data_IF_740972115129
#
_entry.id   IF_740972115129
#
_cell.length_a   1.000
_cell.length_b   1.000
_cell.length_c   1.000
_cell.angle_alpha   90.00
_cell.angle_beta   90.00
_cell.angle_gamma   90.00
#
_symmetry.space_group_name_H-M   'P 1'
#
loop_
_entity.id
_entity.type
_entity.pdbx_description
1 polymer ?
#
# COMPACT_ATOMS: atom_id res chain seq x y z
N UNK A 1 -20.66 7.73 6.91
CA UNK A 1 -19.56 7.53 5.55
C UNK A 1 -18.16 7.45 6.08
N UNK A 2 -17.52 6.56 5.50
CA UNK A 2 -15.75 6.28 5.89
C UNK A 2 -15.44 7.68 5.21
N UNK A 3 -14.14 8.07 6.14
CA UNK A 3 -13.21 9.18 5.69
C UNK A 3 -11.71 8.67 4.83
N UNK A 4 -11.43 7.50 5.21
CA UNK A 4 -9.92 6.65 5.18
C UNK A 4 -10.05 4.92 5.06
N UNK A 5 -9.39 4.57 3.98
CA UNK A 5 -9.91 3.40 3.11
C UNK A 5 -9.20 2.46 4.87
N UNK A 6 -8.40 2.61 5.59
CA UNK A 6 -7.99 2.05 6.85
C UNK A 6 -9.40 1.62 7.60
N UNK A 7 -10.40 2.77 7.90
CA UNK A 7 -11.69 2.44 8.57
C UNK A 7 -12.47 0.86 7.91
N UNK A 8 -11.97 0.72 6.55
CA UNK A 8 -12.89 -0.82 6.03
C UNK A 8 -11.69 -2.02 7.36
N UNK A 9 -10.79 -1.65 7.49
CA UNK A 9 -9.91 -2.89 8.28
C UNK A 9 -10.21 -2.43 9.86
N UNK A 10 -9.92 -1.51 10.48
CA UNK A 10 -10.21 -1.48 11.31
C UNK A 10 -11.43 -2.20 12.03
N UNK A 11 -12.63 -1.55 11.94
CA UNK A 11 -13.85 -1.94 11.99
C UNK A 11 -14.07 -3.89 11.57
N UNK A 12 -13.49 -4.30 10.70
CA UNK A 12 -13.22 -5.61 10.41
C UNK A 12 -13.04 -6.71 11.43
N UNK A 13 -11.27 -5.90 12.03
CA UNK A 13 -10.40 -6.52 12.59
C UNK A 13 -10.76 -6.67 13.98
N UNK A 14 -12.03 -5.23 13.96
CA UNK A 14 -12.79 -5.20 15.80
C UNK A 14 -14.27 -6.23 15.77
N UNK A 15 -14.88 -6.72 14.56
CA UNK A 15 -15.73 -7.15 14.46
C UNK A 15 -15.53 -9.10 14.46
N UNK A 16 -14.77 -9.53 13.38
CA UNK A 16 -14.26 -10.45 13.60
C UNK A 16 -12.57 -10.82 13.12
N UNK A 17 -11.46 -10.94 14.20
CA UNK A 17 -10.32 -10.38 14.01
C UNK A 17 -9.98 -11.80 13.95
N UNK A 18 -10.22 -13.25 14.24
CA UNK A 18 -9.89 -14.09 14.04
C UNK A 18 -10.21 -14.64 12.72
N UNK A 19 -10.30 -14.19 11.55
CA UNK A 19 -11.05 -14.59 10.42
C UNK A 19 -9.90 -14.10 9.28
N UNK A 20 -9.33 -15.17 8.48
CA UNK A 20 -8.66 -15.00 7.43
C UNK A 20 -9.15 -13.48 6.61
N UNK A 21 -8.01 -12.96 6.71
CA UNK A 21 -8.12 -11.62 5.41
C UNK A 21 -7.94 -11.64 4.72
N UNK A 22 -6.28 -12.25 4.55
CA UNK A 22 -5.51 -12.58 3.47
C UNK A 22 -4.91 -13.80 3.68
N UNK A 23 -4.35 -14.66 2.22
CA UNK A 23 -4.09 -15.97 2.08
C UNK A 23 -3.19 -16.06 0.80
N UNK A 24 -1.72 -16.27 1.06
CA UNK A 24 -0.91 -16.82 -0.04
C UNK A 24 -0.74 -18.36 -0.14
N UNK A 25 0.21 -18.56 -0.72
CA UNK A 25 0.82 -20.10 -0.90
C UNK A 25 2.11 -20.66 0.86
N UNK A 26 1.91 -19.45 1.32
CA UNK A 26 2.94 -19.75 2.40
C UNK A 26 2.44 -19.05 3.93
N UNK A 27 1.75 -18.11 3.69
CA UNK A 27 0.54 -17.80 4.68
C UNK A 27 -0.65 -17.42 4.75
N UNK A 28 -1.36 -17.65 5.67
CA UNK A 28 -2.43 -17.29 6.51
C UNK A 28 -2.45 -15.76 7.21
N UNK A 29 -2.74 -15.20 6.83
CA UNK A 29 -2.59 -13.33 7.75
C UNK A 29 -4.62 -12.88 7.94
N UNK A 30 -4.82 -13.38 9.40
CA UNK A 30 -6.04 -12.54 9.99
C UNK A 30 -6.26 -11.18 9.70
N UNK A 31 -7.79 -10.89 9.86
CA UNK A 31 -7.74 -9.44 10.14
C UNK A 31 -7.15 -8.54 10.99
N UNK A 32 -6.90 -9.16 12.64
CA UNK A 32 -6.34 -8.96 13.46
C UNK A 32 -4.74 -9.33 13.00
N UNK A 33 -4.03 -9.53 13.13
CA UNK A 33 -2.96 -9.83 12.10
C UNK A 33 -2.75 -8.62 11.31
N UNK A 34 -3.44 -8.98 10.31
CA UNK A 34 -2.90 -7.25 9.23
C UNK A 34 -3.39 -6.08 9.71
N UNK A 35 -4.19 -5.93 10.72
CA UNK A 35 -4.51 -4.78 11.46
C UNK A 35 -3.25 -4.64 11.98
N UNK A 36 -2.86 -5.43 12.84
CA UNK A 36 -1.64 -5.02 13.77
C UNK A 36 0.20 -4.68 13.20
N UNK A 37 0.44 -5.87 12.35
CA UNK A 37 1.13 -5.91 10.87
C UNK A 37 1.50 -4.40 10.96
N UNK A 38 -0.14 -4.18 9.91
CA UNK A 38 0.33 -2.75 9.01
C UNK A 38 0.62 -1.08 9.76
N UNK A 39 0.01 -1.44 10.99
CA UNK A 39 0.12 -0.48 12.26
C UNK A 39 1.75 -0.42 12.65
N UNK A 40 2.68 -1.95 12.97
CA UNK A 40 3.82 -1.92 13.01
C UNK A 40 4.31 -1.19 12.14
N UNK A 41 4.58 -1.38 10.30
CA UNK A 41 4.89 -0.62 9.61
C UNK A 41 4.43 0.31 9.43
N UNK A 42 3.43 1.38 9.92
CA UNK A 42 2.93 2.48 9.78
C UNK A 42 3.80 3.36 10.76
N UNK A 43 4.23 3.15 11.36
CA UNK A 43 4.96 3.32 12.87
C UNK A 43 6.30 3.10 12.21
N UNK A 44 6.78 2.51 12.08
CA UNK A 44 7.86 2.30 11.45
C UNK A 44 8.76 3.66 10.45
N UNK A 45 7.49 4.01 9.57
CA UNK A 45 7.68 5.00 8.44
C UNK A 45 7.51 6.08 9.45
N UNK A 46 6.62 6.18 10.04
CA UNK A 46 5.81 7.53 10.19
C UNK A 46 7.18 7.85 11.93
N UNK A 47 7.70 7.36 12.44
CA UNK A 47 8.76 7.31 12.55
C UNK A 47 10.01 8.34 12.19
N UNK A 48 10.04 7.99 10.85
CA UNK A 48 11.67 8.47 10.48
C UNK A 48 11.13 9.35 9.14
N UNK A 49 9.56 9.02 8.62
CA UNK A 49 9.24 10.57 7.46
C UNK A 49 8.51 11.49 8.28
N UNK A 50 9.26 12.94 8.02
CA UNK A 50 8.96 14.33 8.85
C UNK A 50 7.59 14.58 8.31
N UNK A 51 7.33 13.99 6.98
CA UNK A 51 6.10 14.27 6.27
C UNK A 51 4.73 13.61 5.77
N UNK A 52 3.60 13.77 6.19
CA UNK A 52 2.57 13.20 5.25
C UNK A 52 2.62 13.50 3.55
N UNK A 53 1.14 13.12 3.26
CA UNK A 53 1.03 13.04 1.49
C UNK A 53 2.53 12.91 0.95
N UNK A 54 3.46 12.15 1.06
CA UNK A 54 4.19 11.97 0.01
C UNK A 54 3.79 10.36 -0.33
N UNK A 55 4.71 10.09 -1.57
CA UNK A 55 4.83 8.85 -2.31
C UNK A 55 5.88 8.00 -1.60
N UNK A 56 5.13 6.97 -0.88
CA UNK A 56 6.31 6.10 -0.46
C UNK A 56 6.09 4.82 -1.36
N UNK A 57 7.32 3.84 -1.94
CA UNK A 57 7.18 3.39 -3.40
C UNK A 57 7.20 2.04 -2.31
N UNK A 58 6.98 1.04 -2.95
CA UNK A 58 6.29 -0.57 -2.12
C UNK A 58 7.14 -1.63 -3.27
N UNK A 59 7.98 -1.95 -2.91
CA UNK A 59 8.72 -3.02 -4.15
C UNK A 59 8.93 -3.86 -3.69
N UNK A 60 8.08 -5.26 -4.01
CA UNK A 60 7.72 -6.41 -3.53
C UNK A 60 7.01 -7.19 -4.49
N UNK A 61 7.53 -8.73 -3.89
CA UNK A 61 6.72 -9.88 -4.75
C UNK A 61 5.16 -9.91 -4.10
N UNK A 62 3.91 -10.30 -4.60
CA UNK A 62 2.79 -10.60 -4.30
C UNK A 62 3.16 -11.37 -3.53
N UNK A 63 2.44 -10.95 -2.10
CA UNK A 63 2.07 -11.73 -0.92
C UNK A 63 1.42 -10.88 0.12
N UNK A 64 0.80 -11.68 0.89
CA UNK A 64 0.48 -11.20 2.12
C UNK A 64 1.09 -9.94 2.93
N UNK A 65 2.14 -9.95 2.76
CA UNK A 65 3.39 -8.99 3.33
C UNK A 65 3.11 -7.71 2.78
N UNK A 66 2.82 -8.04 1.94
CA UNK A 66 2.88 -6.87 0.50
C UNK A 66 1.73 -5.58 0.57
N UNK A 67 0.62 -6.68 1.09
CA UNK A 67 -1.06 -5.86 1.22
C UNK A 67 -0.56 -5.61 2.77
N UNK A 68 0.23 -5.86 4.07
CA UNK A 68 0.16 -4.99 4.94
C UNK A 68 1.31 -4.19 4.77
N UNK A 69 2.40 -3.96 3.79
CA UNK A 69 3.07 -2.82 3.29
C UNK A 69 2.35 -1.96 3.06
N UNK A 70 1.49 -1.61 1.91
CA UNK A 70 0.27 -1.13 1.40
C UNK A 70 0.16 -0.53 2.31
N UNK A 71 -0.97 -0.74 3.28
CA UNK A 71 -1.70 -0.26 4.19
C UNK A 71 -0.90 0.15 5.53
N UNK A 72 0.06 0.25 5.99
CA UNK A 72 1.24 0.48 6.76
C UNK A 72 2.02 1.47 6.32
N UNK A 73 1.91 1.76 4.66
CA UNK A 73 2.06 3.31 3.89
C UNK A 73 0.85 4.04 4.58
N UNK A 74 -0.42 3.67 4.13
CA UNK A 74 -1.83 5.08 4.55
C UNK A 74 -1.38 5.13 6.28
N UNK A 75 -0.98 4.24 7.00
CA UNK A 75 -1.22 4.67 8.86
C UNK A 75 0.04 5.62 8.75
N UNK A 76 1.24 5.35 7.92
CA UNK A 76 1.89 6.46 8.12
C UNK A 76 1.33 7.84 7.31
N UNK A 77 0.40 7.74 7.02
CA UNK A 77 -0.31 8.93 6.53
C UNK A 77 0.28 9.56 4.93
N UNK A 78 0.49 8.80 4.25
CA UNK A 78 1.56 8.89 2.72
C UNK A 78 0.75 7.99 2.42
N UNK A 79 0.87 7.81 0.48
CA UNK A 79 0.38 7.42 -0.14
C UNK A 79 1.29 6.10 -0.71
N UNK A 80 0.60 4.79 -0.96
CA UNK A 80 1.32 3.69 -1.52
C UNK A 80 1.64 3.74 -3.22
N UNK A 81 2.79 3.68 -3.63
CA UNK A 81 3.16 3.75 -4.72
C UNK A 81 3.68 2.21 -5.51
N UNK A 82 2.92 1.14 -5.90
CA UNK A 82 3.72 -0.14 -5.87
C UNK A 82 4.08 -0.48 -7.43
N UNK A 83 5.35 -1.03 -7.07
CA UNK A 83 6.33 -1.76 -8.29
C UNK A 83 6.29 -3.11 -8.39
N UNK A 84 5.86 -3.42 -9.81
CA UNK A 84 6.51 -4.81 -9.92
C UNK A 84 8.27 -4.79 -9.85
N UNK A 85 8.45 -6.48 -8.63
CA UNK A 85 9.73 -6.77 -8.63
C UNK A 85 10.18 -7.09 -9.85
N UNK A 86 9.71 -7.63 -10.38
CA UNK A 86 10.41 -7.99 -11.88
C UNK A 86 10.46 -6.84 -12.89
N UNK A 87 10.22 -5.12 -12.56
CA UNK A 87 10.39 -4.67 -13.54
C UNK A 87 12.11 -4.38 -13.82
N UNK A 88 12.45 -3.95 -15.14
CA UNK A 88 13.98 -3.68 -15.01
C UNK A 88 14.45 -3.11 -14.22
N UNK A 89 15.71 -2.89 -13.91
CA UNK A 89 15.78 -1.78 -12.45
C UNK A 89 16.83 -0.45 -13.29
N UNK A 90 16.98 -0.37 -14.40
CA UNK A 90 16.74 0.63 -15.08
C UNK A 90 15.38 2.13 -14.76
N UNK A 91 14.72 1.42 -15.03
CA UNK A 91 13.25 1.44 -15.38
C UNK A 91 12.88 1.66 -14.01
N UNK A 92 13.19 1.05 -12.56
CA UNK A 92 12.57 1.42 -11.39
C UNK A 92 13.60 3.15 -11.28
N UNK A 93 14.45 3.05 -11.30
CA UNK A 93 15.65 3.90 -11.12
C UNK A 93 15.47 5.04 -11.82
N UNK A 94 14.45 5.27 -12.95
CA UNK A 94 13.92 6.31 -13.63
C UNK A 94 12.82 6.84 -12.73
N UNK A 95 11.52 5.76 -12.91
CA UNK A 95 10.72 6.54 -11.82
C UNK A 95 10.75 6.69 -10.42
N UNK A 96 12.23 6.16 -9.99
CA UNK A 96 12.45 6.66 -8.23
C UNK A 96 12.74 8.33 -8.60
N UNK A 97 13.77 8.55 -9.52
CA UNK A 97 13.99 10.03 -9.84
C UNK A 97 13.22 10.80 -10.30
N UNK A 98 11.74 10.41 -10.88
CA UNK A 98 11.22 11.08 -11.37
C UNK A 98 9.98 11.79 -9.84
N UNK A 99 9.70 10.61 -9.13
CA UNK A 99 8.61 10.31 -8.33
C UNK A 99 9.22 11.08 -7.12
N UNK A 100 10.71 11.23 -7.03
CA UNK A 100 11.20 11.53 -5.54
C UNK A 100 10.86 11.07 -4.76
N UNK A 101 10.42 9.97 -3.98
CA UNK A 101 9.44 9.27 -3.06
C UNK A 101 10.00 9.61 -1.67
N UNK A 102 9.26 9.84 -0.73
CA UNK A 102 9.59 10.02 0.73
C UNK A 102 10.82 8.95 1.56
N UNK A 103 10.10 7.64 0.64
CA UNK A 103 11.25 6.53 0.83
C UNK A 103 10.61 5.01 0.09
N UNK A 104 11.66 4.20 0.29
CA UNK A 104 11.23 2.86 -0.90
C UNK A 104 11.01 1.66 0.29
N UNK A 105 9.90 1.22 0.66
CA UNK A 105 9.90 -0.22 1.28
C UNK A 105 10.28 -1.89 0.18
N UNK A 106 10.50 -2.63 1.19
CA UNK A 106 11.04 -3.62 0.21
C UNK A 106 10.94 -5.11 0.86
N UNK A 107 11.09 -6.06 0.24
CA UNK A 107 10.85 -7.59 0.69
C UNK A 107 11.87 -7.44 0.40
N UNK A 108 12.50 -8.46 1.74
CA UNK A 108 13.62 -9.46 1.49
C UNK A 108 14.24 -9.95 0.46
N UNK A 109 12.89 -10.41 -0.46
CA UNK A 109 13.45 -11.50 -1.87
C UNK A 109 14.26 -10.21 -2.93
N UNK A 110 13.53 -8.88 -2.88
CA UNK A 110 14.34 -7.91 -3.84
C UNK A 110 15.63 -6.60 -3.22
N UNK A 111 16.04 -7.59 -1.83
CA UNK A 111 17.03 -6.58 -0.88
C UNK A 111 17.84 -5.86 -1.73
N UNK A 112 18.52 -6.96 -2.29
CA UNK A 112 19.89 -6.75 -3.60
C UNK A 112 19.79 -5.82 -4.44
N UNK A 113 18.22 -5.33 -5.21
CA UNK A 113 17.59 -4.50 -6.24
C UNK A 113 17.55 -3.38 -5.31
N UNK A 114 17.03 -3.20 -3.98
CA UNK A 114 16.36 -2.54 -3.57
C UNK A 114 17.73 -1.23 -3.08
N UNK A 115 18.87 -2.20 -2.51
CA UNK A 115 19.79 -1.68 -1.80
C UNK A 115 20.57 -0.68 -3.13
N UNK A 116 20.15 -0.92 -4.59
CA UNK A 116 20.91 -0.48 -5.74
C UNK A 116 20.56 1.32 -5.36
N UNK A 117 19.14 1.18 -5.13
CA UNK A 117 18.00 2.50 -4.95
C UNK A 117 18.84 3.57 -3.90
N UNK A 118 19.93 2.84 -3.09
CA UNK A 118 20.17 3.42 -1.31
C UNK A 118 20.18 5.02 -1.65
N UNK A 119 21.31 5.72 -2.90
CA UNK A 119 21.25 7.31 -3.07
C UNK A 119 20.45 7.82 -3.19
N UNK A 120 18.94 7.70 -3.83
CA UNK A 120 17.83 8.09 -4.34
C UNK A 120 16.98 8.31 -3.23
N UNK A 121 16.63 7.08 -2.17
CA UNK A 121 15.82 7.58 -1.13
C UNK A 121 15.75 6.73 0.18
N UNK A 122 15.61 6.48 1.40
CA UNK A 122 15.71 6.07 2.49
C UNK A 122 15.01 4.57 2.08
N UNK A 123 15.60 3.93 2.94
CA UNK A 123 15.29 2.28 2.34
C UNK A 123 14.55 1.47 3.66
N UNK A 124 13.52 0.77 3.80
CA UNK A 124 12.70 0.41 4.69
C UNK A 124 12.82 -1.46 4.46
N UNK A 125 13.26 -2.25 4.92
CA UNK A 125 12.96 -3.65 4.85
C UNK A 125 11.29 -4.04 5.73
N UNK A 126 10.53 -4.54 4.88
CA UNK A 126 9.11 -4.71 5.69
C UNK A 126 9.29 -5.94 6.57
N UNK A 127 10.04 -6.91 6.69
CA UNK A 127 10.31 -7.77 7.67
C UNK A 127 10.71 -7.58 8.98
N UNK A 128 11.49 -5.78 8.92
CA UNK A 128 12.22 -5.32 9.84
C UNK A 128 11.21 -4.52 10.58
N UNK A 129 10.30 -4.28 9.38
CA UNK A 129 9.35 -2.89 9.89
C UNK A 129 8.09 -4.10 10.92
N UNK A 130 7.55 -5.34 10.10
CA UNK A 130 6.73 -5.99 11.07
C UNK A 130 6.69 -6.23 12.46
N UNK A 131 8.32 -5.83 12.69
CA UNK A 131 8.74 -6.03 14.32
C UNK A 131 8.42 -5.19 15.29
N UNK A 132 7.77 -4.03 14.78
CA UNK A 132 7.83 -2.75 15.05
C UNK A 132 6.39 -2.69 15.95
N UNK A 133 6.57 -2.48 17.13
CA UNK A 133 5.28 -2.27 18.07
C UNK A 133 4.55 -1.35 17.56
N UNK A 134 3.20 -1.14 17.69
CA UNK A 134 2.28 0.22 17.06
C UNK A 134 2.45 1.40 17.89
N UNK A 135 2.40 2.54 17.76
CA UNK A 135 2.46 3.43 18.37
C UNK A 135 1.03 4.31 17.96
N UNK A 136 0.34 4.26 18.97
CA UNK A 136 -1.20 5.07 18.90
C UNK A 136 -1.00 6.42 18.68
N UNK A 137 -0.80 6.83 19.15
CA UNK A 137 -0.40 8.40 19.52
C UNK A 137 0.21 8.81 18.22
N UNK A 138 1.44 8.32 17.58
CA UNK A 138 1.74 8.38 16.25
C UNK A 138 1.14 8.16 15.35
N UNK A 139 0.65 7.45 15.59
CA UNK A 139 -0.58 7.23 13.77
C UNK A 139 -1.78 7.53 14.02
N UNK A 140 -1.86 8.21 15.14
CA UNK A 140 -3.35 9.28 15.43
C UNK A 140 -2.90 10.21 14.97
N UNK A 141 -1.79 10.90 14.75
CA UNK A 141 -1.65 12.72 14.72
C UNK A 141 -1.22 12.17 13.08
N UNK A 142 -0.45 11.00 12.51
CA UNK A 142 -0.36 10.91 11.13
C UNK A 142 -2.00 10.94 10.22
N UNK A 143 -2.93 10.30 11.08
CA UNK A 143 -4.45 10.35 10.52
C UNK A 143 -4.90 11.24 10.56
N UNK A 144 -4.40 12.40 11.58
CA UNK A 144 -5.55 13.81 11.56
C UNK A 144 -4.94 14.90 10.49
N UNK A 145 -3.84 14.44 9.73
CA UNK A 145 -2.99 15.02 8.45
C UNK A 145 -3.91 14.73 7.08
N UNK A 146 -4.56 13.49 6.97
CA UNK A 146 -5.02 12.78 6.05
C UNK A 146 -6.82 13.23 5.93
N UNK A 147 -6.83 13.74 4.95
CA UNK A 147 -8.34 14.36 3.91
C UNK A 147 -9.12 12.88 3.29
N UNK A 148 -10.17 12.91 3.16
CA UNK A 148 -10.68 11.46 2.02
C UNK A 148 -9.90 12.23 0.66
N UNK A 149 -10.07 13.35 0.45
CA UNK A 149 -9.51 14.05 -0.79
C UNK A 149 -8.17 13.63 -1.61
N UNK A 150 -7.39 13.50 -0.66
CA UNK A 150 -5.73 13.17 -0.44
C UNK A 150 -5.67 11.95 -1.34
N UNK A 151 -4.37 11.83 -1.51
CA UNK A 151 -4.14 10.02 -2.47
C UNK A 151 -3.88 9.44 -1.33
N UNK A 152 -4.45 8.26 -1.83
CA UNK A 152 -4.36 6.60 -1.24
C UNK A 152 -3.40 6.13 -2.18
N UNK A 153 -3.17 6.09 -3.35
CA UNK A 153 -2.10 5.49 -4.11
C UNK A 153 -2.22 6.21 -5.18
N UNK A 154 -0.95 5.90 -5.84
CA UNK A 154 -0.89 6.15 -7.06
C UNK A 154 0.13 4.80 -7.86
N UNK A 155 -0.56 4.70 -8.88
CA UNK A 155 0.26 3.53 -10.17
C UNK A 155 0.33 4.62 -11.66
N UNK A 156 1.40 3.46 -11.86
CA UNK A 156 2.09 4.13 -13.56
C UNK A 156 1.57 3.08 -14.46
N UNK A 157 1.08 3.96 -15.70
CA UNK A 157 0.89 3.64 -16.61
C UNK A 157 2.07 3.46 -17.81
N UNK A 158 1.50 2.92 -19.02
CA UNK A 158 2.81 3.36 -20.21
C UNK A 158 1.79 4.23 -20.57
N UNK A 159 3.02 4.93 -20.72
CA UNK A 159 2.46 6.85 -21.65
C UNK A 159 2.63 6.25 -22.99
N UNK A 160 1.90 6.97 -24.08
CA UNK A 160 1.99 7.02 -25.40
C UNK A 160 3.58 7.68 -25.88
N UNK A 161 3.91 8.20 -24.97
CA UNK A 161 5.44 9.44 -25.27
C UNK A 161 6.83 9.02 -24.51
N UNK A 162 6.39 7.19 -24.34
CA UNK A 162 7.56 6.70 -23.71
C UNK A 162 7.72 6.78 -22.05
N UNK A 163 7.26 7.93 -21.52
CA UNK A 163 8.02 7.90 -20.51
C UNK A 163 6.49 7.95 -19.48
N UNK A 164 6.33 6.26 -18.33
CA UNK A 164 5.49 6.43 -17.47
C UNK A 164 4.63 7.79 -17.08
N UNK A 165 2.91 7.27 -16.89
CA UNK A 165 2.22 8.42 -16.36
C UNK A 165 1.83 7.99 -15.34
N UNK A 166 2.15 8.43 -14.09
CA UNK A 166 1.25 7.92 -12.73
C UNK A 166 -0.26 8.99 -12.41
N UNK A 167 -1.04 7.83 -12.03
CA UNK A 167 -2.27 7.73 -12.18
C UNK A 167 -2.39 7.94 -10.22
N UNK A 168 -3.31 9.12 -9.89
CA UNK A 168 -2.96 9.22 -8.72
C UNK A 168 -4.94 9.05 -8.43
N UNK A 169 -5.18 8.39 -7.05
CA UNK A 169 -6.65 8.31 -7.11
C UNK A 169 -6.59 8.31 -5.03
N UNK A 170 -7.60 9.20 -4.90
CA UNK A 170 -7.77 9.35 -3.74
C UNK A 170 -8.33 8.49 -3.16
N UNK A 171 -8.20 8.57 -1.78
CA UNK A 171 -9.14 7.88 -0.46
C UNK A 171 -10.69 7.97 -1.28
N UNK A 172 -11.13 8.67 -1.19
CA UNK A 172 -12.44 9.16 -1.05
C UNK A 172 -13.05 8.25 -2.56
N UNK A 173 -12.41 8.20 -4.00
CA UNK A 173 -12.76 7.72 -4.99
C UNK A 173 -12.84 6.47 -4.93
N UNK A 174 -11.45 5.48 -3.88
CA UNK A 174 -12.06 4.20 -3.49
C UNK A 174 -12.60 3.71 -2.42
N UNK A 175 -13.02 4.37 -2.21
CA UNK A 175 -14.36 3.99 -0.94
C UNK A 175 -15.70 4.29 -1.62
N UNK A 176 -16.34 5.22 -2.57
CA UNK A 176 -16.89 5.42 -3.13
C UNK A 176 -17.08 3.90 -4.59
N UNK A 177 -15.91 3.75 -4.87
CA UNK A 177 -15.97 2.90 -5.79
C UNK A 177 -15.91 1.46 -5.07
N UNK A 178 -15.60 1.53 -3.79
CA UNK A 178 -15.83 0.13 -2.78
C UNK A 178 -17.17 0.02 -2.40
N UNK A 179 -17.82 1.00 -1.80
CA UNK A 179 -19.31 0.40 -1.41
C UNK A 179 -20.12 0.28 -2.68
N UNK A 180 -20.03 1.22 -3.78
CA UNK A 180 -20.90 0.45 -4.98
C UNK A 180 -20.24 -0.53 -5.90
N UNK A 181 -19.52 -1.12 -5.63
CA UNK A 181 -19.18 -2.12 -6.37
C UNK A 181 -19.37 -3.13 -5.38
N UNK A 182 -19.46 -3.24 -4.33
CA UNK A 182 -19.72 -4.35 -2.82
C UNK A 182 -21.11 -4.28 -3.08
N UNK A 183 -22.25 -3.65 -3.56
CA UNK A 183 -23.11 -3.48 -3.48
C UNK A 183 -23.81 -3.92 -5.00
N UNK A 184 -23.40 -3.48 -5.57
CA UNK A 184 -23.60 -3.91 -6.94
C UNK A 184 -23.35 -5.15 -7.35
N UNK A 185 -22.55 -5.85 -7.06
CA UNK A 185 -22.68 -7.22 -7.11
C UNK A 185 -23.21 -8.32 -5.96
N UNK A 186 -23.77 -7.56 -5.32
CA UNK A 186 -23.72 -8.26 -3.87
C UNK A 186 -22.80 -8.86 -2.65
N UNK A 187 -21.71 -8.76 -3.04
CA UNK A 187 -20.47 -8.95 -2.32
C UNK A 187 -21.01 -9.57 -0.67
N UNK A 188 -20.80 -10.34 -0.34
CA UNK A 188 -21.39 -10.38 1.49
C UNK A 188 -19.96 -10.89 2.33
N UNK A 189 -20.02 -10.85 3.04
CA UNK A 189 -18.88 -11.45 4.29
C UNK A 189 -18.71 -12.61 4.23
N UNK A 190 -19.49 -13.53 3.33
CA UNK A 190 -19.36 -15.00 3.33
C UNK A 190 -18.22 -15.03 1.89
N UNK A 191 -18.00 -13.97 0.86
CA UNK A 191 -17.41 -14.69 -0.11
C UNK A 191 -16.16 -14.53 -0.21
N UNK A 192 -15.33 -15.54 -0.76
CA UNK A 192 -13.77 -15.58 -0.64
C UNK A 192 -13.42 -14.90 -2.37
N UNK A 193 -12.85 -13.95 -2.08
CA UNK A 193 -12.03 -12.90 -3.47
C UNK A 193 -11.29 -13.41 -4.18
N UNK A 194 -10.75 -13.95 -5.21
CA UNK A 194 -9.08 -14.35 -5.86
C UNK A 194 -8.30 -13.22 -6.83
N UNK A 195 -7.65 -12.94 -5.74
CA UNK A 195 -6.85 -11.37 -6.77
C UNK A 195 -6.15 -12.40 -7.44
N UNK A 196 -5.83 -12.20 -8.85
CA UNK A 196 -4.73 -12.80 -9.81
C UNK A 196 -4.04 -11.78 -10.51
N UNK A 197 -4.57 -10.23 -10.52
CA UNK A 197 -4.03 -8.83 -11.16
C UNK A 197 -2.95 -8.48 -10.34
N UNK A 198 -1.57 -8.25 -11.04
CA UNK A 198 -0.54 -7.56 -9.88
C UNK A 198 -1.03 -6.49 -9.25
N UNK A 199 -0.56 -5.76 -8.15
CA UNK A 199 -1.25 -5.03 -7.14
C UNK A 199 -0.58 -3.36 -7.78
N UNK A 200 -0.02 -3.41 -8.88
CA UNK A 200 0.95 -2.38 -9.79
C UNK A 200 0.17 -2.41 -10.97
N UNK A 201 -0.92 -2.98 -11.17
CA UNK A 201 -1.85 -2.98 -12.64
C UNK A 201 -3.06 -1.95 -12.16
N UNK A 202 -3.19 -1.25 -13.39
CA UNK A 202 -4.17 0.24 -13.71
C UNK A 202 -5.58 -0.71 -15.05
N UNK A 203 -6.78 -1.08 -14.37
CA UNK A 203 -7.57 -1.27 -14.92
C UNK A 203 -8.28 -0.34 -15.52
N UNK A 204 -7.77 0.77 -15.77
CA UNK A 204 -8.48 2.09 -16.02
C UNK A 204 -7.81 2.03 -17.70
N UNK A 205 -7.19 0.67 -17.59
CA UNK A 205 -6.94 0.91 -19.31
C UNK A 205 -8.59 0.64 -20.33
N UNK A 206 -8.89 1.81 -20.42
CA UNK A 206 -10.01 1.66 -21.48
C UNK A 206 -8.99 1.49 -22.80
N UNK A 207 -9.37 0.33 -23.64
CA UNK A 207 -8.41 0.47 -25.32
C UNK A 207 -9.75 1.09 -25.92
N UNK A 208 -9.48 2.20 -26.75
CA UNK A 208 -9.87 2.95 -27.52
C UNK A 208 -10.76 1.42 -28.77
#
# INVERSE_FOLDING_TARGET
>A
MQKNLLEYLEKTAKRIPETPAFVDECTTLTFFGLHQQSRGIGTALGRQLASCNRPVVVLAERSVQMVAALLGVLYSGNFYVPLDSQMPPQRVEALLSQLQPAALIYSTAVEALAASFSGLCPLFSIEQALDTEPDDALLSRCRQQVLDVDPAYMIFTSGSTGMPKGIIVSHRSVIDFTDWFTEAIGITGADILGNQAPFCFCLLYTSD
#
